data_IF_410686622766
#
_entry.id   IF_410686622766
#
_cell.length_a   1.000
_cell.length_b   1.000
_cell.length_c   1.000
_cell.angle_alpha   90.00
_cell.angle_beta   90.00
_cell.angle_gamma   90.00
#
_symmetry.space_group_name_H-M   'P 1'
#
loop_
_entity.id
_entity.type
_entity.pdbx_description
1 polymer ?
#
# COMPACT_ATOMS: atom_id res chain seq x y z
N UNK A 1 5.63 -7.69 -17.31
CA UNK A 1 6.21 -6.43 -17.88
C UNK A 1 6.81 -6.18 -18.91
N UNK A 2 7.09 -5.90 -20.46
CA UNK A 2 7.95 -5.98 -21.56
C UNK A 2 9.40 -5.23 -21.45
N UNK A 3 10.34 -6.00 -21.50
CA UNK A 3 11.45 -5.30 -21.61
C UNK A 3 11.81 -3.89 -21.65
N UNK A 4 10.99 -3.58 -22.86
CA UNK A 4 11.09 -2.19 -23.09
C UNK A 4 10.45 -0.88 -22.38
N UNK A 5 9.38 -1.33 -21.98
CA UNK A 5 8.20 -0.73 -20.56
C UNK A 5 9.37 -0.67 -19.63
N UNK A 6 10.21 -1.49 -19.03
CA UNK A 6 10.93 -1.17 -17.62
C UNK A 6 11.93 -0.44 -18.08
N UNK A 7 12.87 -0.56 -19.05
CA UNK A 7 13.63 0.55 -19.49
C UNK A 7 12.80 1.93 -19.24
N UNK A 8 11.89 2.00 -19.81
CA UNK A 8 11.30 3.15 -20.20
C UNK A 8 10.92 3.70 -18.27
N UNK A 9 10.27 3.15 -17.49
CA UNK A 9 9.82 3.16 -15.86
C UNK A 9 10.82 3.63 -15.50
N UNK A 10 12.19 2.44 -15.52
CA UNK A 10 13.55 3.37 -15.15
C UNK A 10 14.42 4.56 -15.88
N UNK A 11 13.98 4.77 -16.85
CA UNK A 11 14.73 5.82 -17.23
C UNK A 11 13.80 7.25 -16.74
N UNK A 12 12.34 6.59 -16.77
CA UNK A 12 11.85 8.00 -16.04
C UNK A 12 11.92 8.30 -14.40
N UNK A 13 12.35 7.00 -13.87
CA UNK A 13 12.31 7.20 -12.21
C UNK A 13 13.92 7.84 -12.13
N UNK A 14 14.93 7.82 -12.74
CA UNK A 14 15.98 8.14 -12.72
C UNK A 14 15.88 9.58 -12.70
N UNK A 15 15.34 10.57 -13.81
CA UNK A 15 15.15 11.27 -14.63
C UNK A 15 14.52 12.32 -13.75
N UNK A 16 13.41 11.73 -13.14
CA UNK A 16 12.39 12.38 -12.11
C UNK A 16 13.11 12.63 -10.68
N UNK A 17 13.64 11.76 -10.43
CA UNK A 17 14.64 11.69 -9.03
C UNK A 17 15.74 12.89 -9.25
N UNK A 18 16.14 13.44 -10.65
CA UNK A 18 17.09 14.18 -10.62
C UNK A 18 16.60 15.21 -10.82
N UNK A 19 15.43 15.81 -11.67
CA UNK A 19 15.23 17.15 -11.94
C UNK A 19 13.52 17.19 -11.75
N UNK A 20 12.84 15.98 -11.34
CA UNK A 20 11.73 16.51 -10.97
C UNK A 20 10.66 16.24 -12.11
N UNK A 21 9.34 15.68 -11.92
CA UNK A 21 8.34 15.30 -13.07
C UNK A 21 8.49 16.77 -13.67
N UNK A 22 7.37 17.53 -13.25
CA UNK A 22 7.61 18.84 -13.78
C UNK A 22 8.24 18.95 -14.81
N UNK A 23 9.55 19.44 -14.62
CA UNK A 23 11.14 19.53 -15.50
C UNK A 23 11.14 18.37 -16.32
N UNK A 24 10.90 17.46 -16.30
CA UNK A 24 11.04 16.16 -17.04
C UNK A 24 9.89 16.16 -18.27
N UNK A 25 10.12 16.26 -19.54
CA UNK A 25 9.58 16.13 -20.63
C UNK A 25 10.10 14.56 -20.99
N UNK A 26 8.54 14.27 -21.92
CA UNK A 26 8.55 12.92 -23.00
C UNK A 26 9.77 12.70 -23.92
N UNK A 27 9.72 14.02 -24.14
CA UNK A 27 11.23 14.12 -25.17
C UNK A 27 12.37 13.37 -24.68
N UNK A 28 12.51 13.90 -23.19
CA UNK A 28 13.90 13.75 -22.65
C UNK A 28 14.01 12.49 -22.01
N UNK A 29 12.69 11.72 -21.71
CA UNK A 29 12.52 9.95 -21.97
C UNK A 29 13.12 9.45 -22.81
N UNK A 30 12.18 9.84 -24.08
CA UNK A 30 12.59 9.23 -25.21
C UNK A 30 14.02 9.31 -26.00
N UNK A 31 14.69 10.29 -25.18
CA UNK A 31 16.20 10.41 -25.29
C UNK A 31 17.28 9.55 -24.67
N UNK A 32 16.62 9.48 -23.18
CA UNK A 32 17.60 8.32 -22.37
C UNK A 32 17.22 7.45 -22.91
N UNK A 33 16.17 6.65 -22.91
CA UNK A 33 15.74 5.22 -23.84
C UNK A 33 16.02 4.70 -24.96
N UNK A 34 16.90 6.03 -25.88
CA UNK A 34 16.74 6.22 -27.32
C UNK A 34 15.61 5.35 -28.13
N UNK A 35 14.87 5.77 -28.24
CA UNK A 35 13.52 5.81 -28.86
C UNK A 35 12.65 6.82 -29.48
N UNK A 36 12.05 6.83 -30.46
CA UNK A 36 11.29 8.48 -30.90
C UNK A 36 10.27 8.46 -29.80
N UNK A 37 9.68 9.50 -29.71
CA UNK A 37 8.57 10.10 -28.75
C UNK A 37 6.98 9.56 -29.13
N UNK A 38 7.23 9.34 -30.69
CA UNK A 38 5.98 8.37 -31.09
C UNK A 38 5.90 6.88 -30.42
N UNK A 39 7.56 6.09 -30.39
CA UNK A 39 7.29 4.86 -29.65
C UNK A 39 7.58 4.91 -27.72
N UNK A 40 7.60 6.05 -27.34
CA UNK A 40 7.27 6.51 -26.29
C UNK A 40 5.34 6.21 -26.04
N UNK A 41 4.37 6.65 -26.78
CA UNK A 41 3.10 6.43 -26.82
C UNK A 41 2.88 5.17 -26.93
N UNK A 42 3.15 4.73 -27.63
CA UNK A 42 2.99 2.92 -27.83
C UNK A 42 2.92 2.50 -26.68
N UNK A 43 3.45 2.70 -25.44
CA UNK A 43 3.68 1.77 -24.23
C UNK A 43 2.81 3.00 -23.32
N UNK A 44 2.87 4.26 -23.11
CA UNK A 44 2.34 5.01 -22.17
C UNK A 44 1.49 5.90 -22.87
N UNK A 45 0.27 6.64 -22.15
CA UNK A 45 -0.67 7.43 -23.01
C UNK A 45 -0.37 8.72 -22.66
N UNK A 46 0.23 8.42 -21.27
CA UNK A 46 1.03 9.96 -20.90
C UNK A 46 2.08 10.11 -20.00
N UNK A 47 2.72 11.28 -19.74
CA UNK A 47 3.96 11.30 -18.66
C UNK A 47 3.13 11.14 -17.09
N UNK A 48 1.68 10.95 -16.63
CA UNK A 48 1.14 11.03 -15.19
C UNK A 48 0.93 9.37 -15.59
N UNK A 49 0.77 9.01 -16.38
CA UNK A 49 0.62 7.68 -16.47
C UNK A 49 1.90 6.84 -16.16
N UNK A 50 2.89 7.26 -17.12
CA UNK A 50 3.94 7.01 -16.82
C UNK A 50 4.43 6.99 -14.92
N UNK A 51 4.61 8.54 -14.43
CA UNK A 51 4.75 8.48 -13.19
C UNK A 51 3.92 7.23 -12.44
N UNK A 52 2.63 6.83 -12.73
CA UNK A 52 2.21 5.95 -11.96
C UNK A 52 2.64 4.14 -11.76
N UNK A 53 3.17 4.49 -12.78
CA UNK A 53 3.98 3.08 -13.48
C UNK A 53 5.24 3.01 -12.96
N UNK A 54 5.67 4.28 -12.89
CA UNK A 54 7.09 4.10 -11.79
C UNK A 54 7.23 3.88 -10.72
N UNK A 55 5.90 4.54 -10.03
CA UNK A 55 5.47 4.04 -8.40
C UNK A 55 5.08 2.51 -8.38
N UNK A 56 4.40 2.07 -9.12
CA UNK A 56 3.82 0.75 -8.93
C UNK A 56 5.36 0.01 -8.73
N UNK A 57 6.26 0.38 -10.19
CA UNK A 57 7.37 -0.73 -10.22
C UNK A 57 8.35 -0.46 -8.98
N UNK A 58 8.42 0.44 -8.89
CA UNK A 58 9.22 0.68 -7.44
C UNK A 58 8.79 -0.06 -6.26
N UNK A 59 7.56 -0.38 -5.97
CA UNK A 59 7.09 -0.68 -4.54
C UNK A 59 7.03 -2.39 -4.99
N UNK A 60 6.71 -2.67 -6.00
CA UNK A 60 6.88 -4.42 -6.50
C UNK A 60 8.39 -4.39 -6.28
N UNK A 61 9.18 -4.23 -6.73
CA UNK A 61 10.86 -4.15 -6.70
C UNK A 61 11.07 -4.36 -5.20
N UNK A 62 10.64 -3.26 -3.85
CA UNK A 62 10.72 -3.51 -2.70
C UNK A 62 9.97 -5.11 -2.32
N UNK A 63 9.20 -4.65 -2.38
CA UNK A 63 8.09 -6.49 -1.85
C UNK A 63 8.68 -7.26 -2.71
N UNK A 64 9.18 -7.85 -4.06
CA UNK A 64 9.74 -8.93 -4.59
C UNK A 64 11.22 -8.83 -3.29
N UNK A 65 11.86 -8.46 -2.98
CA UNK A 65 13.11 -7.93 -2.63
C UNK A 65 12.53 -8.79 -1.02
N UNK A 66 11.65 -8.42 -0.13
CA UNK A 66 11.23 -9.04 0.56
C UNK A 66 10.72 -10.06 0.55
N UNK A 67 9.92 -10.66 -0.42
CA UNK A 67 9.88 -11.77 -0.56
C UNK A 67 10.92 -13.14 -0.58
N UNK A 68 11.76 -12.39 -1.46
CA UNK A 68 12.82 -13.47 -1.67
C UNK A 68 13.42 -13.69 -0.33
N UNK A 69 13.50 -13.10 0.54
CA UNK A 69 14.05 -13.16 2.30
C UNK A 69 13.42 -14.01 3.08
N UNK A 70 11.70 -14.39 2.53
CA UNK A 70 10.73 -15.69 3.30
C UNK A 70 11.90 -16.83 2.76
N UNK A 71 12.65 -17.14 1.81
CA UNK A 71 13.04 -18.47 1.09
C UNK A 71 14.10 -18.71 1.78
N UNK A 72 14.50 -17.80 2.72
CA UNK A 72 15.80 -18.13 3.77
C UNK A 72 15.57 -19.28 5.03
N UNK A 73 14.17 -19.54 4.84
CA UNK A 73 13.55 -20.09 5.87
C UNK A 73 14.15 -19.52 7.65
N UNK A 74 13.87 -18.75 7.62
CA UNK A 74 14.48 -18.02 9.18
C UNK A 74 13.11 -18.32 9.88
N UNK A 75 13.76 -18.50 11.23
CA UNK A 75 12.88 -18.34 12.48
C UNK A 75 11.91 -16.86 11.80
N UNK A 76 10.86 -17.03 12.67
CA UNK A 76 9.89 -15.73 12.30
C UNK A 76 10.23 -14.23 12.89
N UNK A 77 11.11 -14.43 14.26
CA UNK A 77 11.87 -13.47 14.59
C UNK A 77 12.78 -12.49 13.42
N UNK A 78 13.66 -14.01 13.40
CA UNK A 78 14.88 -13.16 11.73
C UNK A 78 14.63 -12.83 10.86
N UNK A 79 13.45 -13.50 10.49
CA UNK A 79 12.31 -13.46 9.30
C UNK A 79 12.45 -11.62 8.94
N UNK A 80 11.62 -11.22 10.19
CA UNK A 80 10.97 -10.07 9.80
C UNK A 80 12.01 -8.81 10.67
N UNK A 81 13.15 -9.62 11.17
CA UNK A 81 14.22 -8.30 11.25
C UNK A 81 14.87 -8.24 9.75
N UNK A 82 14.84 -9.17 9.17
CA UNK A 82 15.76 -9.56 7.75
C UNK A 82 14.81 -8.63 6.67
N UNK A 83 13.48 -8.99 6.70
CA UNK A 83 12.39 -7.92 6.09
C UNK A 83 12.78 -6.58 6.53
N UNK A 84 12.55 -5.75 7.30
CA UNK A 84 12.74 -4.58 8.25
C UNK A 84 13.76 -4.07 7.27
N UNK A 85 14.80 -4.95 7.85
CA UNK A 85 16.57 -4.24 7.06
C UNK A 85 16.15 -4.24 5.73
N UNK A 86 15.78 -4.89 4.94
CA UNK A 86 16.09 -4.94 3.48
C UNK A 86 14.72 -3.84 2.71
N UNK A 87 13.75 -3.61 3.35
CA UNK A 87 12.80 -2.07 3.27
C UNK A 87 13.61 -1.13 3.70
N UNK A 88 14.06 -0.90 4.88
CA UNK A 88 15.06 0.49 5.24
C UNK A 88 16.24 0.58 3.84
N UNK A 89 16.75 -0.37 3.35
CA UNK A 89 18.25 -0.20 2.58
C UNK A 89 17.28 -0.09 1.52
N UNK A 90 16.56 -0.47 0.87
CA UNK A 90 15.92 -0.51 -0.47
C UNK A 90 14.96 1.08 -0.45
N UNK A 91 14.74 1.55 0.86
CA UNK A 91 13.62 3.05 0.59
C UNK A 91 15.12 3.55 0.74
N UNK A 92 16.27 3.67 1.53
CA UNK A 92 17.59 4.18 1.32
C UNK A 92 18.29 4.71 0.02
N UNK A 93 18.09 3.12 -0.55
CA UNK A 93 18.65 3.47 -2.23
C UNK A 93 17.70 4.14 -3.26
N UNK A 94 16.64 4.81 -2.89
CA UNK A 94 15.65 4.91 -3.85
C UNK A 94 15.42 6.39 -3.25
N UNK A 95 16.02 7.21 -2.07
CA UNK A 95 15.43 8.32 -1.33
C UNK A 95 15.65 9.43 -2.01
N UNK A 96 16.16 9.61 -3.38
CA UNK A 96 16.05 10.61 -4.27
C UNK A 96 14.28 11.01 -5.00
N UNK A 97 13.96 9.57 -5.42
CA UNK A 97 12.67 9.54 -5.89
C UNK A 97 11.66 9.93 -4.78
N UNK A 98 11.61 9.23 -3.65
CA UNK A 98 10.36 9.62 -2.53
C UNK A 98 10.81 11.20 -1.97
N UNK A 99 11.87 11.51 -2.00
CA UNK A 99 12.21 12.95 -2.03
C UNK A 99 11.53 13.81 -2.71
N UNK A 100 11.59 13.77 -3.69
CA UNK A 100 10.89 14.23 -5.02
C UNK A 100 9.59 14.29 -5.36
N UNK A 101 9.08 13.00 -4.91
CA UNK A 101 7.35 12.99 -5.11
C UNK A 101 7.15 13.80 -3.82
N UNK A 102 7.60 14.17 -2.63
CA UNK A 102 7.04 14.98 -1.75
C UNK A 102 7.15 16.29 -1.70
N UNK A 103 8.02 16.88 -2.99
CA UNK A 103 8.28 17.91 -3.08
C UNK A 103 7.77 18.48 -3.92
N UNK A 104 6.83 17.47 -4.97
CA UNK A 104 5.88 18.06 -6.03
C UNK A 104 4.64 17.88 -5.41
N UNK A 105 4.54 17.38 -4.87
CA UNK A 105 2.88 17.23 -4.24
C UNK A 105 1.77 16.26 -5.48
N UNK A 106 2.88 15.22 -5.78
CA UNK A 106 2.39 14.09 -6.77
C UNK A 106 1.14 13.06 -6.17
N UNK A 107 1.12 12.93 -5.06
CA UNK A 107 0.26 12.27 -4.55
C UNK A 107 -1.00 12.50 -4.26
N UNK A 108 -1.61 14.38 -3.99
CA UNK A 108 -2.44 14.28 -3.30
C UNK A 108 -3.05 15.19 -4.63
N UNK A 109 -2.62 15.21 -5.73
CA UNK A 109 -3.37 15.42 -7.13
C UNK A 109 -3.33 14.39 -7.84
N UNK A 110 -3.08 13.50 -7.89
CA UNK A 110 -3.22 11.84 -8.75
C UNK A 110 -4.44 10.79 -7.76
N UNK A 111 -5.62 10.49 -8.28
CA UNK A 111 -6.49 9.96 -7.24
C UNK A 111 -5.81 8.03 -7.75
N UNK A 112 -5.26 7.91 -8.75
CA UNK A 112 -4.74 6.41 -8.62
C UNK A 112 -4.00 6.11 -8.35
N UNK A 113 -2.68 7.65 -7.93
CA UNK A 113 -1.90 7.54 -7.22
C UNK A 113 -2.19 7.29 -5.48
N UNK A 114 -3.22 7.92 -4.97
CA UNK A 114 -4.00 7.72 -3.95
C UNK A 114 -4.00 6.52 -3.68
N UNK A 115 -5.13 6.12 -4.43
CA UNK A 115 -5.68 4.70 -4.36
C UNK A 115 -4.76 3.47 -4.52
N UNK A 116 -3.29 3.66 -5.31
CA UNK A 116 -2.86 2.74 -4.86
C UNK A 116 -1.82 2.82 -3.50
N UNK A 117 -1.15 3.95 -3.32
CA UNK A 117 -0.41 4.19 -2.11
C UNK A 117 -1.18 3.85 -0.63
N UNK A 118 -2.72 3.98 -0.87
CA UNK A 118 -4.01 2.90 -0.13
C UNK A 118 -3.97 2.03 0.28
N UNK A 119 -3.81 1.25 -1.08
CA UNK A 119 -3.90 0.13 -1.29
C UNK A 119 -2.26 -0.31 -0.46
N UNK A 120 -1.01 0.13 -0.80
CA UNK A 120 0.11 -0.67 -0.63
C UNK A 120 0.36 -0.48 1.57
N UNK A 121 -0.71 0.64 1.82
CA UNK A 121 -0.57 0.57 2.78
C UNK A 121 -1.05 -0.52 3.78
N UNK A 122 -2.26 -0.89 3.42
CA UNK A 122 -3.32 -2.00 4.01
C UNK A 122 -2.76 -3.29 3.60
N UNK A 123 -1.83 -3.63 2.60
CA UNK A 123 -0.95 -4.59 2.66
C UNK A 123 0.35 -4.63 3.68
N UNK A 124 0.77 -3.32 3.80
CA UNK A 124 2.32 -3.12 4.51
C UNK A 124 1.13 -3.60 6.11
N UNK A 125 0.28 -3.05 6.13
CA UNK A 125 -0.10 -3.26 7.93
C UNK A 125 -0.71 -4.62 8.04
N UNK A 126 -1.23 -5.62 7.26
CA UNK A 126 -1.35 -7.06 7.35
C UNK A 126 -0.31 -7.79 6.77
N UNK A 127 1.05 -7.48 6.54
CA UNK A 127 2.08 -7.83 6.49
C UNK A 127 2.82 -7.63 8.10
N UNK A 128 2.23 -6.60 8.45
CA UNK A 128 3.36 -6.21 9.94
C UNK A 128 2.13 -7.47 10.94
N UNK A 129 0.97 -7.02 11.03
CA UNK A 129 0.29 -8.20 12.10
C UNK A 129 0.29 -9.24 12.06
N UNK A 130 0.92 -9.80 10.59
CA UNK A 130 0.60 -11.55 10.68
C UNK A 130 2.24 -11.86 11.49
N UNK A 131 3.30 -10.66 10.98
CA UNK A 131 4.77 -11.34 11.27
C UNK A 131 5.00 -10.63 12.81
N UNK A 132 4.22 -10.18 13.39
CA UNK A 132 4.06 -9.83 14.67
C UNK A 132 3.54 -10.96 15.45
N UNK A 133 2.14 -11.47 15.26
CA UNK A 133 1.57 -12.42 15.55
C UNK A 133 2.02 -14.34 15.51
N UNK A 134 3.54 -14.03 14.41
CA UNK A 134 3.72 -15.03 14.35
C UNK A 134 5.20 -15.46 15.05
N UNK A 135 5.54 -13.88 16.03
CA UNK A 135 6.82 -13.73 16.59
C UNK A 135 5.75 -14.28 18.36
N UNK A 136 5.00 -13.41 18.74
CA UNK A 136 4.35 -13.17 19.75
C UNK A 136 3.03 -13.77 20.27
N UNK A 137 2.36 -14.61 19.07
CA UNK A 137 1.09 -14.97 19.04
C UNK A 137 -0.06 -14.60 20.07
N UNK A 138 -0.20 -15.12 21.09
CA UNK A 138 -1.42 -15.04 21.96
C UNK A 138 -0.91 -13.65 22.82
N UNK A 139 0.22 -13.36 23.24
CA UNK A 139 0.98 -12.30 23.82
C UNK A 139 0.40 -11.08 23.70
N UNK A 140 -0.02 -10.61 22.43
CA UNK A 140 -0.60 -9.48 22.18
C UNK A 140 -1.69 -9.27 21.22
N UNK A 141 -2.56 -10.74 21.39
CA UNK A 141 -3.43 -10.74 20.04
C UNK A 141 -4.41 -9.80 20.00
N UNK A 142 -5.11 -9.24 21.99
CA UNK A 142 -5.53 -8.15 21.92
C UNK A 142 -5.34 -7.06 21.10
N UNK A 143 -3.88 -6.59 21.21
CA UNK A 143 -2.98 -5.45 21.26
C UNK A 143 -2.76 -4.93 20.17
N UNK A 144 -3.34 -6.39 19.04
CA UNK A 144 -2.20 -6.48 17.75
C UNK A 144 -2.10 -5.46 17.03
N UNK A 145 -3.43 -4.38 16.56
CA UNK A 145 -3.26 -2.88 16.39
C UNK A 145 -2.21 -2.33 16.99
N UNK A 146 -2.58 -1.92 18.05
CA UNK A 146 -2.07 -0.87 18.80
C UNK A 146 -0.30 -1.33 18.54
N UNK A 147 0.13 -1.83 18.83
CA UNK A 147 1.24 -2.88 18.43
C UNK A 147 1.98 -2.83 16.94
N UNK A 148 0.80 -2.92 15.94
CA UNK A 148 1.31 -2.68 14.46
C UNK A 148 1.56 -0.89 14.17
N UNK A 149 0.46 -0.78 14.89
CA UNK A 149 0.44 0.99 14.25
C UNK A 149 1.50 1.73 15.54
N UNK A 150 2.10 1.20 16.52
CA UNK A 150 2.84 1.59 17.32
C UNK A 150 4.67 1.52 16.67
N UNK A 151 4.92 -0.01 16.14
CA UNK A 151 5.94 -0.19 14.94
C UNK A 151 6.18 0.72 13.95
N UNK A 152 4.60 0.91 13.00
CA UNK A 152 4.89 1.74 12.04
C UNK A 152 5.30 3.04 12.30
N UNK A 153 4.77 3.80 13.24
CA UNK A 153 4.84 5.38 13.84
C UNK A 153 6.70 4.67 14.16
N UNK A 154 7.38 4.01 14.82
CA UNK A 154 8.78 3.87 14.77
C UNK A 154 9.22 3.95 13.54
N UNK A 155 9.19 2.86 12.89
CA UNK A 155 9.67 2.78 11.43
C UNK A 155 10.25 3.85 11.06
N UNK A 156 8.54 4.94 10.75
CA UNK A 156 8.27 6.41 10.46
C UNK A 156 8.96 7.29 10.31
N UNK A 157 9.04 7.33 11.34
CA UNK A 157 9.61 8.35 11.97
C UNK A 157 11.47 7.84 11.89
N UNK A 158 12.22 6.97 11.87
CA UNK A 158 13.64 6.83 11.34
C UNK A 158 13.87 6.83 9.98
N UNK A 159 12.34 6.05 9.38
CA UNK A 159 12.27 6.36 7.31
C UNK A 159 12.61 8.26 7.25
N UNK A 160 11.83 9.00 8.25
CA UNK A 160 11.76 10.39 7.95
C UNK A 160 13.42 10.93 8.10
N UNK A 161 13.94 10.15 8.77
CA UNK A 161 15.41 10.69 9.02
C UNK A 161 16.76 9.99 8.22
N UNK A 162 16.22 9.26 7.79
CA UNK A 162 17.16 8.36 6.90
C UNK A 162 16.76 9.03 5.38
N UNK A 163 15.75 9.76 4.99
CA UNK A 163 15.26 10.18 4.14
C UNK A 163 16.49 11.66 3.94
N UNK A 164 15.82 12.23 4.86
CA UNK A 164 16.21 13.77 5.15
C UNK A 164 17.27 14.22 5.88
N UNK A 165 18.52 13.32 6.43
CA UNK A 165 19.48 13.25 7.24
C UNK A 165 20.46 12.65 6.19
N UNK A 166 21.56 13.08 6.43
CA UNK A 166 22.97 12.03 5.88
C UNK A 166 23.47 11.11 7.07
N UNK A 167 22.48 11.13 7.62
CA UNK A 167 22.95 9.87 8.51
C UNK A 167 23.14 8.10 8.03
N UNK A 168 24.69 7.37 8.19
CA UNK A 168 24.70 6.34 8.06
C UNK A 168 24.26 5.32 9.37
N UNK A 169 23.19 4.85 9.37
CA UNK A 169 22.61 4.02 10.05
C UNK A 169 22.91 2.28 9.36
N UNK A 170 22.92 1.68 10.60
CA UNK A 170 23.05 -0.16 10.07
C UNK A 170 21.85 -0.11 9.97
N UNK A 171 20.99 -0.63 9.30
CA UNK A 171 19.85 -0.83 8.72
C UNK A 171 19.51 -2.69 9.87
N UNK A 172 20.22 -3.48 10.32
CA UNK A 172 20.51 -4.72 10.52
C UNK A 172 19.94 -4.43 12.30
N UNK A 173 21.15 -3.47 12.06
CA UNK A 173 21.22 -3.22 14.17
C UNK A 173 19.76 -2.12 13.96
N UNK A 174 19.49 -0.97 12.86
CA UNK A 174 18.09 -0.87 13.57
C UNK A 174 16.99 -1.60 13.55
N UNK A 175 16.87 -2.33 12.45
CA UNK A 175 15.82 -3.33 12.36
C UNK A 175 15.81 -4.37 14.20
N UNK A 176 16.70 -4.73 14.26
CA UNK A 176 16.87 -5.49 15.69
C UNK A 176 16.16 -4.60 17.03
N UNK A 177 16.51 -3.34 16.88
CA UNK A 177 16.20 -2.16 18.15
C UNK A 177 15.17 -2.08 17.97
N UNK A 178 14.20 -1.96 16.51
CA UNK A 178 12.92 -1.60 16.51
C UNK A 178 12.22 -2.93 17.56
N UNK A 179 12.41 -4.17 17.04
CA UNK A 179 11.75 -5.10 17.38
C UNK A 179 11.95 -5.85 18.53
N UNK A 180 13.41 -5.17 19.37
CA UNK A 180 13.52 -5.26 20.80
C UNK A 180 12.76 -4.40 21.63
N UNK A 181 12.42 -2.86 20.49
CA UNK A 181 11.18 -2.26 21.77
C UNK A 181 9.58 -2.79 21.41
N UNK A 182 9.61 -3.68 20.81
CA UNK A 182 8.03 -4.27 20.28
C UNK A 182 7.72 -5.25 21.29
N UNK A 183 9.42 -5.66 21.58
CA UNK A 183 9.28 -6.66 22.84
C UNK A 183 8.92 -6.21 24.62
N UNK A 184 9.42 -5.09 24.53
CA UNK A 184 9.61 -4.05 25.83
C UNK A 184 7.51 -3.65 26.17
N UNK A 185 7.25 -3.09 24.89
CA UNK A 185 5.89 -2.85 24.56
C UNK A 185 5.37 -4.08 25.62
N UNK A 186 5.34 -5.33 24.54
CA UNK A 186 4.16 -6.64 24.32
C UNK A 186 4.29 -6.59 25.96
N UNK A 187 5.51 -7.11 26.68
CA UNK A 187 5.65 -7.43 27.94
C UNK A 187 4.91 -6.16 29.12
N UNK A 188 5.18 -5.16 28.67
CA UNK A 188 4.45 -3.59 29.54
C UNK A 188 3.01 -4.12 29.41
N UNK A 189 2.32 -4.52 28.09
CA UNK A 189 0.84 -4.61 27.67
C UNK A 189 0.38 -5.60 28.81
N UNK A 190 1.15 -6.59 28.19
CA UNK A 190 0.66 -7.75 29.20
C UNK A 190 0.68 -7.53 31.15
N UNK A 191 1.38 -6.32 31.69
CA UNK A 191 1.87 -6.46 33.10
C UNK A 191 0.71 -5.17 33.45
N UNK A 192 0.73 -4.09 32.59
CA UNK A 192 -0.36 -3.04 32.94
C UNK A 192 -1.96 -3.50 32.84
N UNK A 193 -2.19 -4.14 31.77
CA UNK A 193 -3.59 -4.72 31.67
C UNK A 193 -4.39 -3.56 31.08
N UNK A 194 -3.43 -2.93 30.39
CA UNK A 194 -4.34 -1.86 29.68
C UNK A 194 -5.76 -2.23 28.50
N UNK A 195 -6.65 -1.26 28.23
CA UNK A 195 -7.29 -1.40 27.24
C UNK A 195 -7.16 -1.61 25.83
N UNK A 196 -6.84 -1.96 24.86
CA UNK A 196 -6.60 -1.63 23.57
C UNK A 196 -7.34 -0.64 22.87
N UNK A 197 -6.74 0.42 23.03
CA UNK A 197 -6.93 1.64 22.16
C UNK A 197 -7.52 0.96 20.73
N UNK A 198 -6.91 0.71 19.50
CA UNK A 198 -7.70 0.50 18.28
C UNK A 198 -8.76 -0.98 18.78
N UNK A 199 -9.71 -1.33 19.84
CA UNK A 199 -10.40 -2.51 19.68
C UNK A 199 -11.94 -2.35 19.16
N UNK A 200 -12.63 -3.45 18.59
CA UNK A 200 -13.67 -2.96 17.92
C UNK A 200 -13.58 -1.96 16.76
N UNK A 201 -15.28 -1.19 16.91
CA UNK A 201 -15.34 -0.19 15.31
C UNK A 201 -14.22 0.56 15.19
N UNK A 202 -13.28 1.38 16.56
CA UNK A 202 -11.90 1.46 16.08
C UNK A 202 -10.72 1.05 14.80
N UNK A 203 -10.59 -0.41 14.81
CA UNK A 203 -10.23 -1.12 14.21
C UNK A 203 -11.03 -1.19 12.51
N UNK A 204 -12.03 -0.95 12.72
CA UNK A 204 -12.81 -0.71 10.78
C UNK A 204 -12.84 0.72 10.41
N UNK A 205 -12.53 1.82 11.39
CA UNK A 205 -11.69 3.18 10.97
C UNK A 205 -10.67 2.90 10.20
N UNK A 206 -9.61 2.57 11.52
CA UNK A 206 -8.14 2.21 10.65
C UNK A 206 -7.56 1.53 9.48
N UNK A 207 -7.94 0.53 9.04
CA UNK A 207 -8.17 -0.42 8.50
C UNK A 207 -8.83 1.08 6.59
N UNK A 208 -10.06 1.65 7.58
CA UNK A 208 -10.50 2.39 6.10
C UNK A 208 -9.45 3.78 6.35
N UNK A 209 -8.68 3.89 7.41
CA UNK A 209 -7.75 5.50 7.18
C UNK A 209 -6.50 4.97 6.33
N UNK A 210 -5.77 4.27 6.99
CA UNK A 210 -4.64 3.53 6.50
C UNK A 210 -4.82 2.85 5.26
N UNK A 211 -6.09 1.46 4.65
CA UNK A 211 -6.67 1.47 3.93
C UNK A 211 -7.15 2.52 2.48
N UNK A 212 -6.99 3.68 3.04
CA UNK A 212 -7.78 5.13 2.13
C UNK A 212 -8.94 4.45 1.45
N UNK A 213 -9.46 3.65 1.91
CA UNK A 213 -11.34 3.24 1.45
C UNK A 213 -11.90 4.13 2.45
N UNK A 214 -12.01 5.11 2.41
CA UNK A 214 -13.45 6.14 3.65
C UNK A 214 -14.52 5.22 2.58
N UNK A 215 -15.64 5.08 3.51
CA UNK A 215 -17.24 4.58 2.81
C UNK A 215 -17.66 5.54 1.67
N UNK A 216 -17.19 6.63 2.34
CA UNK A 216 -17.95 7.94 1.10
C UNK A 216 -17.12 7.40 -0.01
N UNK A 217 -15.76 7.41 -0.33
CA UNK A 217 -15.39 6.98 -1.45
C UNK A 217 -15.53 5.31 -2.09
N UNK A 218 -15.60 4.76 -1.65
CA UNK A 218 -16.46 3.45 -1.88
C UNK A 218 -17.89 3.88 -2.78
N UNK A 219 -18.50 4.80 -1.85
CA UNK A 219 -19.90 5.09 -2.79
C UNK A 219 -19.80 6.10 -3.62
N UNK A 220 -19.00 6.83 -3.58
CA UNK A 220 -18.79 7.82 -4.81
C UNK A 220 -18.02 6.82 -5.96
N UNK A 221 -17.29 5.91 -5.95
CA UNK A 221 -16.72 4.98 -7.16
C UNK A 221 -17.90 4.26 -7.35
N UNK A 222 -18.85 3.72 -6.32
CA UNK A 222 -20.12 2.93 -7.05
C UNK A 222 -21.24 3.79 -7.76
N UNK A 223 -21.34 4.95 -7.19
CA UNK A 223 -22.02 6.10 -7.98
C UNK A 223 -21.61 6.41 -9.44
N UNK A 224 -19.94 6.29 -9.24
CA UNK A 224 -19.96 6.53 -10.68
C UNK A 224 -19.88 5.49 -11.85
N UNK A 225 -19.40 4.55 -11.33
CA UNK A 225 -19.19 3.40 -12.26
C UNK A 225 -20.67 2.57 -12.28
N UNK A 226 -22.02 2.93 -11.16
CA UNK A 226 -22.75 2.25 -11.97
C UNK A 226 -23.68 3.46 -13.08
N UNK A 227 -23.05 4.22 -12.82
CA UNK A 227 -23.70 5.26 -14.24
C UNK A 227 -23.52 4.50 -15.60
N UNK A 228 -22.43 3.80 -16.01
CA UNK A 228 -21.25 3.72 -17.28
C UNK A 228 -21.82 1.86 -17.31
N UNK A 229 -22.60 1.55 -16.14
CA UNK A 229 -22.99 -0.03 -16.53
C UNK A 229 -24.89 0.15 -16.75
N UNK A 230 -24.94 -1.41 -17.29
CA UNK A 230 -26.81 -1.18 -17.54
C UNK A 230 -26.62 -2.35 -16.88
N UNK A 231 -28.13 -3.09 -17.13
CA UNK A 231 -28.78 -5.11 -16.60
C UNK A 231 -28.30 -5.12 -15.12
N UNK A 232 -27.96 -5.99 -15.03
CA UNK A 232 -27.88 -6.75 -13.86
C UNK A 232 -26.60 -6.47 -12.72
N UNK A 233 -25.43 -5.84 -13.75
CA UNK A 233 -24.40 -5.59 -12.54
C UNK A 233 -24.83 -4.17 -12.11
N UNK A 234 -25.70 -3.05 -13.42
CA UNK A 234 -25.71 -1.86 -12.26
C UNK A 234 -26.70 -2.17 -11.39
N UNK A 235 -27.45 -3.48 -11.11
CA UNK A 235 -28.57 -3.30 -10.31
C UNK A 235 -27.78 -4.05 -9.36
N UNK A 236 -26.95 -4.83 -9.09
CA UNK A 236 -26.15 -5.26 -8.38
C UNK A 236 -24.99 -4.25 -7.68
N UNK A 237 -25.17 -3.50 -8.17
CA UNK A 237 -23.98 -2.36 -7.73
C UNK A 237 -25.10 -1.26 -6.89
N UNK A 238 -26.41 -1.12 -7.23
CA UNK A 238 -27.54 -0.21 -6.55
C UNK A 238 -28.16 -1.01 -5.30
N UNK A 239 -28.01 -1.96 -5.39
CA UNK A 239 -28.24 -3.09 -4.44
C UNK A 239 -27.12 -3.01 -3.11
N UNK A 240 -25.76 -3.15 -3.70
CA UNK A 240 -25.05 -2.53 -2.75
C UNK A 240 -24.72 -1.44 -2.03
N UNK A 241 -24.99 -0.69 -3.10
CA UNK A 241 -24.78 0.85 -2.19
C UNK A 241 -26.38 1.62 -1.25
N UNK A 242 -26.89 0.41 -1.59
CA UNK A 242 -28.58 0.92 -0.16
C UNK A 242 -27.94 0.04 0.67
N UNK A 243 -27.43 -1.16 0.77
CA UNK A 243 -26.91 -1.62 2.13
C UNK A 243 -25.93 -1.09 2.41
N UNK A 244 -24.96 -0.18 1.84
CA UNK A 244 -23.60 0.28 2.57
C UNK A 244 -24.13 1.65 3.41
N UNK A 245 -25.02 2.33 2.85
CA UNK A 245 -25.99 3.67 3.23
C UNK A 245 -26.68 3.62 4.64
N UNK A 246 -27.29 2.10 4.71
CA UNK A 246 -27.27 1.40 5.79
C UNK A 246 -26.76 1.68 7.20
N UNK A 247 -27.47 2.07 8.23
CA UNK A 247 -26.38 2.03 9.62
C UNK A 247 -26.42 0.39 9.98
N UNK A 248 -27.11 -0.43 9.69
CA UNK A 248 -26.60 -1.95 9.85
C UNK A 248 -26.90 -2.45 8.42
N UNK A 249 -25.38 -2.49 7.80
CA UNK A 249 -25.51 -3.05 6.72
C UNK A 249 -25.88 -4.74 6.24
N UNK A 250 -26.22 -5.47 5.50
CA UNK A 250 -26.31 -7.20 5.75
C UNK A 250 -25.25 -7.19 5.49
N UNK A 251 -24.22 -7.94 5.71
CA UNK A 251 -22.93 -8.56 5.24
C UNK A 251 -23.87 -9.58 4.54
N UNK A 252 -24.16 -10.37 4.83
CA UNK A 252 -24.58 -12.07 3.67
C UNK A 252 -25.50 -11.45 1.89
N UNK A 253 -25.99 -10.20 2.14
CA UNK A 253 -26.33 -9.47 0.91
C UNK A 253 -25.25 -9.04 0.26
N UNK A 254 -24.36 -8.31 0.78
CA UNK A 254 -23.36 -7.89 0.30
C UNK A 254 -22.39 -8.46 -0.62
N UNK A 255 -21.82 -10.07 0.52
CA UNK A 255 -21.12 -11.03 -0.20
C UNK A 255 -22.22 -11.53 -1.28
N UNK A 256 -23.21 -11.32 -1.00
CA UNK A 256 -24.37 -12.33 -2.68
C UNK A 256 -24.11 -11.53 -3.86
N UNK A 257 -23.94 -9.93 -3.59
CA UNK A 257 -23.85 -9.23 -4.61
C UNK A 257 -22.54 -9.35 -5.29
N UNK A 258 -21.35 -9.30 -4.14
CA UNK A 258 -20.33 -9.12 -4.73
C UNK A 258 -20.08 -10.67 -5.78
N UNK A 259 -20.36 -11.29 -5.54
CA UNK A 259 -20.80 -12.94 -6.32
C UNK A 259 -20.57 -12.37 -7.80
N UNK A 260 -21.26 -11.41 -8.05
CA UNK A 260 -21.88 -11.12 -9.38
C UNK A 260 -21.22 -10.38 -10.24
N UNK A 261 -19.61 -9.67 -9.32
CA UNK A 261 -19.15 -8.68 -10.17
C UNK A 261 -17.53 -9.67 -10.56
N UNK A 262 -17.64 -10.51 -10.52
CA UNK A 262 -16.51 -11.90 -10.69
C UNK A 262 -16.06 -11.61 -12.30
N UNK A 263 -16.65 -11.71 -12.90
CA UNK A 263 -16.81 -11.76 -14.40
C UNK A 263 -16.38 -10.62 -15.02
N UNK A 264 -16.39 -9.58 -14.61
CA UNK A 264 -16.29 -8.43 -15.17
C UNK A 264 -14.58 -7.94 -14.61
N UNK A 265 -13.49 -7.92 -15.28
CA UNK A 265 -12.05 -7.05 -15.24
C UNK A 265 -11.89 -5.71 -14.47
N UNK A 266 -12.62 -5.41 -15.03
CA UNK A 266 -13.22 -3.47 -14.80
C UNK A 266 -14.19 -3.37 -13.85
N UNK A 267 -14.48 -4.18 -12.86
CA UNK A 267 -15.24 -4.05 -11.83
C UNK A 267 -14.31 -5.43 -10.43
N UNK A 268 -13.30 -5.42 -10.69
CA UNK A 268 -12.31 -6.53 -9.69
C UNK A 268 -12.01 -5.70 -8.66
N UNK A 269 -11.61 -4.68 -9.12
CA UNK A 269 -11.15 -3.50 -8.17
C UNK A 269 -12.12 -2.83 -7.12
N UNK A 270 -13.43 -2.35 -7.92
CA UNK A 270 -14.45 -2.22 -6.88
C UNK A 270 -14.83 -3.32 -5.90
N UNK A 271 -14.37 -4.37 -6.52
CA UNK A 271 -15.30 -5.60 -5.56
C UNK A 271 -14.12 -5.65 -4.64
N UNK A 272 -12.65 -5.80 -4.82
CA UNK A 272 -11.90 -6.13 -3.57
C UNK A 272 -11.91 -4.85 -3.20
N UNK A 273 -12.28 -3.87 -3.03
CA UNK A 273 -12.57 -2.58 -2.10
C UNK A 273 -13.51 -2.81 -1.31
N UNK A 274 -14.62 -3.17 -1.58
CA UNK A 274 -15.94 -3.32 -0.99
C UNK A 274 -15.82 -4.74 -0.16
N UNK A 275 -15.23 -5.98 -0.42
CA UNK A 275 -14.69 -6.87 0.51
C UNK A 275 -13.65 -6.95 1.16
N UNK A 276 -12.94 -6.03 1.23
CA UNK A 276 -11.85 -5.37 1.93
C UNK A 276 -12.45 -4.52 3.48
N UNK A 277 -13.19 -3.52 2.62
CA UNK A 277 -14.23 -2.52 3.94
C UNK A 277 -15.01 -3.59 4.70
N UNK A 278 -15.58 -4.45 4.48
CA UNK A 278 -16.76 -5.63 4.92
C UNK A 278 -15.52 -6.53 5.77
N UNK A 279 -14.43 -7.34 5.22
CA UNK A 279 -13.59 -8.43 5.54
C UNK A 279 -14.54 -9.41 4.78
N UNK A 280 -15.12 -9.39 4.01
CA UNK A 280 -15.36 -10.49 2.97
C UNK A 280 -14.35 -11.13 2.39
N UNK A 281 -14.56 -12.73 2.43
CA UNK A 281 -13.64 -13.81 1.67
C UNK A 281 -14.19 -13.95 0.57
N UNK A 282 -13.57 -13.36 -0.60
CA UNK A 282 -13.78 -13.81 -2.08
C UNK A 282 -13.54 -15.36 -2.55
N UNK A 283 -14.61 -15.54 -3.28
CA UNK A 283 -14.35 -17.36 -3.75
C UNK A 283 -13.77 -17.20 -4.64
#
# INVERSE_FOLDING_TARGET
>A
MKEKEKRIIEAAMSLFAKKGVTSTSIQDIANECEISKGSFYLYFKSKEALLLETFKYHFELIHSKMEAVKEKDLEPRALLIAQLSCQLSEINKHKDFIIMQMRENAIPNNPSMAAFIQKMNADSNLFVKNALLSIYGDAIKEYIWDVSMILQGMIHSYLKFIIFEKAELDFDELAAFLLNRVDDIAAGLKSSQEKPILSGEGEKNIFSICSGISHDEILAKIEHIKHQLSGDLQVTLEVIEAEMKEDSPRIPVIKGMLANLNQDSALAELQQSIAAYYQIKLL
#
